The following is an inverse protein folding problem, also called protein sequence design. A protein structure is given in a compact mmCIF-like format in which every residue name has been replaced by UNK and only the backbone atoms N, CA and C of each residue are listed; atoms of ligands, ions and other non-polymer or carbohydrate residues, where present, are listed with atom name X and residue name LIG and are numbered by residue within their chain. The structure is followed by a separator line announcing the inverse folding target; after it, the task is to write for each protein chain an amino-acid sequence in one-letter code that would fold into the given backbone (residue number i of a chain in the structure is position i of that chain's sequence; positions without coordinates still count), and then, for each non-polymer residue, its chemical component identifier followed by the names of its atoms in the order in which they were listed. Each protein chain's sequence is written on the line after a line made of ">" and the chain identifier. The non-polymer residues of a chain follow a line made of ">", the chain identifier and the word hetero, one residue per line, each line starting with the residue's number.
data_IF_240366007361
#
_entry.id   IF_240366007361
#
_cell.length_a   1.000
_cell.length_b   1.000
_cell.length_c   1.000
_cell.angle_alpha   90.00
_cell.angle_beta   90.00
_cell.angle_gamma   90.00
#
_symmetry.space_group_name_H-M   'P 1'
#
loop_
_entity.id
_entity.type
_entity.pdbx_description
1 polymer ?
#
# COMPACT_ATOMS: atom_id res chain seq x y z
N UNK A 1 4.13 -13.04 -29.46
CA UNK A 1 4.44 -11.47 -28.22
C UNK A 1 3.68 -12.22 -27.46
N UNK A 2 4.50 -12.88 -25.88
CA UNK A 2 3.19 -13.17 -24.86
C UNK A 2 2.80 -11.71 -24.47
N UNK A 3 1.66 -11.80 -24.03
CA UNK A 3 0.72 -10.49 -23.47
C UNK A 3 1.29 -10.67 -21.86
N UNK A 4 1.59 -9.09 -21.82
CA UNK A 4 2.23 -9.44 -20.87
C UNK A 4 0.91 -8.88 -19.51
N UNK A 5 1.52 -10.20 -18.39
CA UNK A 5 0.40 -10.08 -17.51
C UNK A 5 0.01 -9.03 -17.21
N UNK A 6 -1.37 -8.56 -17.08
CA UNK A 6 -1.55 -7.17 -16.71
C UNK A 6 -1.97 -7.39 -14.65
N UNK A 7 -1.47 -6.23 -14.33
CA UNK A 7 -1.31 -6.42 -12.23
C UNK A 7 -2.39 -6.75 -12.56
N UNK A 8 -2.25 -7.17 -11.08
CA UNK A 8 -3.94 -7.60 -10.27
C UNK A 8 -4.57 -6.57 -9.74
N UNK A 9 -5.86 -6.37 -9.84
CA UNK A 9 -6.41 -5.19 -9.43
C UNK A 9 -6.61 -5.58 -7.62
N UNK A 10 -6.36 -4.45 -7.09
CA UNK A 10 -6.65 -4.25 -5.58
C UNK A 10 -7.21 -3.76 -4.85
N UNK A 11 -8.25 -3.60 -4.39
CA UNK A 11 -8.83 -2.73 -3.99
C UNK A 11 -8.08 -2.14 -2.76
N UNK A 12 -8.23 -0.39 -2.91
CA UNK A 12 -7.75 0.10 -2.03
C UNK A 12 -7.75 0.15 -0.05
N UNK A 13 -8.30 -0.94 0.56
CA UNK A 13 -8.53 -1.19 1.53
C UNK A 13 -6.56 -2.06 1.61
N UNK A 14 -7.27 -3.10 0.96
CA UNK A 14 -5.52 -3.73 0.67
C UNK A 14 -4.29 -2.83 0.50
N UNK A 15 -4.27 -2.06 -0.73
CA UNK A 15 -3.33 -0.91 -1.04
C UNK A 15 -3.30 -0.43 -0.13
N UNK A 16 -3.78 0.16 1.26
CA UNK A 16 -3.78 0.96 2.21
C UNK A 16 -2.63 0.42 3.55
N UNK A 17 -3.06 -1.34 3.63
CA UNK A 17 -2.31 -1.85 4.40
C UNK A 17 -0.99 -2.04 4.66
N UNK A 18 -0.78 -2.29 2.92
CA UNK A 18 0.44 -2.89 1.87
C UNK A 18 1.51 -1.23 2.31
N UNK A 19 0.45 -0.50 2.07
CA UNK A 19 1.26 0.93 2.08
C UNK A 19 1.73 1.15 2.94
N UNK A 20 1.03 0.93 4.20
CA UNK A 20 1.45 1.35 5.73
C UNK A 20 2.78 0.96 6.18
N UNK A 21 2.24 -0.76 5.83
CA UNK A 21 3.49 -1.37 5.82
C UNK A 21 4.60 -1.43 5.88
N UNK A 22 4.58 -1.08 4.32
CA UNK A 22 6.02 -0.81 3.86
C UNK A 22 6.92 0.46 3.99
N UNK A 23 5.84 1.78 4.31
CA UNK A 23 6.42 3.11 4.24
C UNK A 23 7.17 3.27 5.55
N UNK A 24 5.72 2.42 6.55
CA UNK A 24 6.32 2.26 8.05
C UNK A 24 7.57 1.64 8.10
N UNK A 25 8.32 1.30 7.47
CA UNK A 25 9.40 0.43 7.78
C UNK A 25 10.78 1.01 7.07
N UNK A 26 10.42 2.25 5.79
CA UNK A 26 11.38 3.16 5.09
C UNK A 26 11.14 4.00 6.01
N UNK A 27 10.44 5.08 6.57
CA UNK A 27 10.46 5.92 7.57
C UNK A 27 11.83 5.67 8.58
N UNK A 28 12.96 7.10 8.49
CA UNK A 28 14.04 6.59 9.34
C UNK A 28 14.92 5.68 9.98
N UNK A 29 15.35 4.94 8.59
CA UNK A 29 15.80 3.23 8.38
C UNK A 29 17.03 4.11 7.68
N UNK A 30 18.50 3.16 8.37
CA UNK A 30 19.38 2.82 7.03
C UNK A 30 19.40 1.68 6.52
N UNK A 31 19.78 1.63 5.10
CA UNK A 31 19.86 0.14 4.30
C UNK A 31 22.07 0.20 3.92
N UNK A 32 21.63 -1.10 4.35
CA UNK A 32 23.24 -1.96 4.13
C UNK A 32 23.35 -1.93 2.40
N UNK A 33 24.42 -1.07 1.77
CA UNK A 33 24.76 -1.36 0.39
C UNK A 33 25.12 -3.07 0.34
N UNK A 34 25.96 -3.27 1.74
CA UNK A 34 26.48 -4.72 1.33
C UNK A 34 25.29 -5.62 1.20
N UNK A 35 24.03 -5.88 1.80
CA UNK A 35 23.82 -7.30 2.64
C UNK A 35 21.56 -6.56 2.37
N UNK A 36 21.76 -5.46 2.02
CA UNK A 36 20.09 -4.95 2.13
C UNK A 36 19.71 -4.92 3.24
N UNK A 37 20.23 -5.14 4.43
CA UNK A 37 19.49 -5.09 5.48
C UNK A 37 19.07 -3.34 6.12
N UNK A 38 17.79 -3.47 6.70
CA UNK A 38 17.43 -2.25 6.81
C UNK A 38 17.15 -2.06 8.72
N UNK A 39 18.14 -0.99 9.33
CA UNK A 39 17.93 -0.79 10.69
C UNK A 39 17.82 0.54 11.07
N UNK A 40 17.13 0.55 12.43
CA UNK A 40 16.90 2.11 12.63
C UNK A 40 17.96 3.08 12.63
N UNK A 41 17.87 4.31 12.61
CA UNK A 41 18.88 5.44 12.52
C UNK A 41 19.26 5.35 14.27
N UNK A 42 20.31 5.08 14.56
CA UNK A 42 20.54 5.81 16.41
C UNK A 42 20.29 6.91 16.42
N UNK A 43 19.25 6.69 17.62
CA UNK A 43 18.92 8.11 18.18
C UNK A 43 19.89 8.36 19.24
N UNK A 44 21.23 8.37 19.21
CA UNK A 44 22.73 8.50 19.96
C UNK A 44 23.43 9.45 19.04
N UNK A 45 23.58 10.78 18.98
CA UNK A 45 24.74 11.58 18.11
C UNK A 45 25.73 10.45 18.90
N UNK A 46 26.73 9.98 17.27
CA UNK A 46 27.95 9.52 17.63
C UNK A 46 28.87 10.19 18.86
N UNK A 47 29.30 9.43 19.70
CA UNK A 47 29.97 10.68 21.19
C UNK A 47 31.55 10.84 20.35
N UNK A 48 32.13 11.83 20.36
CA UNK A 48 33.38 11.97 19.69
C UNK A 48 34.36 12.13 21.11
N UNK A 49 34.62 10.92 21.64
CA UNK A 49 35.50 11.00 22.51
C UNK A 49 36.97 11.43 22.10
N UNK A 50 37.23 12.71 22.72
CA UNK A 50 38.28 13.85 22.24
C UNK A 50 39.26 12.89 23.17
N UNK A 51 40.15 12.30 22.77
CA UNK A 51 41.72 11.99 23.65
C UNK A 51 42.84 13.06 23.22
N UNK A 52 43.42 13.90 24.51
CA UNK A 52 43.83 15.12 24.07
C UNK A 52 45.76 14.65 24.01
N UNK A 53 45.76 13.12 22.93
CA UNK A 53 47.02 13.56 22.47
C UNK A 53 46.94 13.58 20.64
N UNK A 54 47.04 14.42 20.43
CA UNK A 54 47.64 14.97 19.60
C UNK A 54 48.27 13.71 18.39
N UNK A 55 47.85 13.54 17.36
CA UNK A 55 47.90 12.71 15.82
C UNK A 55 47.01 12.10 15.29
N UNK A 56 45.94 13.22 14.30
CA UNK A 56 45.84 12.90 13.05
C UNK A 56 44.67 11.13 13.18
N UNK A 57 43.68 11.52 13.08
CA UNK A 57 42.42 10.99 12.48
C UNK A 57 41.32 11.12 13.45
N UNK A 58 40.90 11.46 13.47
CA UNK A 58 38.92 11.32 13.95
C UNK A 58 38.30 10.56 12.90
N UNK A 59 39.04 9.73 12.93
CA UNK A 59 37.96 8.88 12.17
C UNK A 59 36.28 8.59 12.60
N UNK A 60 35.40 9.86 12.08
CA UNK A 60 33.72 9.58 12.20
C UNK A 60 33.49 7.81 11.71
N UNK A 61 33.54 7.30 12.85
CA UNK A 61 33.10 5.96 12.30
C UNK A 61 31.62 6.03 12.82
N UNK A 62 30.33 5.71 11.48
CA UNK A 62 29.47 5.82 11.62
C UNK A 62 28.71 4.48 11.71
N UNK A 63 27.24 4.10 12.13
CA UNK A 63 26.65 3.28 12.34
C UNK A 63 27.08 1.81 11.51
N UNK A 64 27.25 0.78 11.51
CA UNK A 64 27.86 -0.48 11.69
C UNK A 64 26.00 -0.97 10.99
N UNK A 65 26.49 -2.00 9.65
CA UNK A 65 25.30 -3.12 9.61
C UNK A 65 24.84 -4.03 10.72
N UNK A 66 23.92 -3.82 11.70
CA UNK A 66 23.99 -4.97 12.49
C UNK A 66 23.64 -6.52 11.93
N UNK A 67 23.55 -6.95 10.88
CA UNK A 67 23.29 -8.12 10.31
C UNK A 67 24.79 -8.45 9.43
N UNK A 68 25.60 -7.89 9.40
CA UNK A 68 27.01 -7.99 8.32
C UNK A 68 28.12 -7.05 8.93
N UNK A 69 27.79 -6.55 9.63
CA UNK A 69 29.40 -5.94 10.19
C UNK A 69 29.70 -4.45 9.28
N UNK A 70 29.02 -4.43 8.22
CA UNK A 70 29.48 -3.32 7.44
C UNK A 70 29.12 -1.43 7.72
N UNK A 71 30.02 -1.04 7.27
CA UNK A 71 29.76 0.20 8.15
C UNK A 71 29.44 1.53 6.40
N UNK A 72 28.99 0.42 5.34
CA UNK A 72 28.29 0.87 4.31
C UNK A 72 26.79 0.99 4.49
N UNK A 73 26.58 1.99 5.11
CA UNK A 73 25.16 1.93 5.19
C UNK A 73 24.85 3.41 4.34
N UNK A 74 23.87 3.38 3.57
CA UNK A 74 23.26 4.76 2.98
C UNK A 74 21.94 4.98 3.76
N UNK A 75 21.58 6.60 4.07
CA UNK A 75 20.17 6.46 4.64
C UNK A 75 19.12 6.63 3.64
N UNK A 76 18.30 5.49 3.41
CA UNK A 76 17.50 5.25 2.64
C UNK A 76 16.77 6.59 2.28
N UNK A 77 16.84 7.21 1.30
CA UNK A 77 15.66 7.97 0.59
C UNK A 77 14.75 8.03 1.77
N UNK A 78 14.37 9.11 2.36
CA UNK A 78 13.15 9.02 2.78
C UNK A 78 11.88 8.71 1.99
N UNK A 79 10.63 8.09 2.46
CA UNK A 79 9.02 8.07 1.36
C UNK A 79 9.33 9.10 0.06
N UNK A 80 9.22 8.81 -0.78
CA UNK A 80 9.06 10.05 -1.65
C UNK A 80 8.10 10.52 -1.88
N UNK A 81 7.87 12.07 -2.22
CA UNK A 81 7.06 12.88 -1.89
C UNK A 81 5.40 11.92 -2.45
N UNK A 82 5.69 11.40 -3.52
CA UNK A 82 4.39 10.55 -4.50
C UNK A 82 3.92 9.55 -3.47
N UNK A 83 4.94 8.81 -2.35
CA UNK A 83 4.46 7.42 -1.45
C UNK A 83 3.52 8.65 -0.67
N UNK A 84 4.14 9.34 0.32
CA UNK A 84 3.24 10.37 0.63
C UNK A 84 1.45 10.09 0.46
N UNK A 85 1.77 11.31 -0.61
CA UNK A 85 0.59 11.57 -0.98
C UNK A 85 -0.18 10.19 -1.53
N UNK A 86 0.34 9.00 -1.95
CA UNK A 86 -0.58 8.10 -2.27
C UNK A 86 -0.88 7.50 -1.28
N UNK A 87 -0.16 7.06 0.49
CA UNK A 87 -0.76 6.69 1.33
C UNK A 87 -1.96 7.57 2.00
N UNK A 88 -1.75 9.09 1.40
CA UNK A 88 -2.86 10.35 2.00
C UNK A 88 -3.69 10.08 1.55
N UNK A 89 -3.97 9.65 -0.10
CA UNK A 89 -5.24 9.31 -0.77
C UNK A 89 -5.85 8.46 -0.40
N UNK A 90 -5.04 6.98 -0.02
CA UNK A 90 -6.01 5.52 0.14
C UNK A 90 -6.29 6.22 2.09
N UNK A 91 -5.66 6.43 2.61
CA UNK A 91 -6.15 6.52 3.45
C UNK A 91 -7.52 7.76 3.79
N UNK A 92 -7.63 8.39 3.55
CA UNK A 92 -9.02 9.13 3.35
C UNK A 92 -10.19 8.74 2.17
N UNK A 93 -9.76 8.29 1.44
CA UNK A 93 -10.98 7.49 0.63
C UNK A 93 -11.20 5.90 0.91
N UNK A 94 -10.35 5.14 1.43
CA UNK A 94 -10.98 4.30 1.66
C UNK A 94 -12.11 3.99 2.83
N UNK A 95 -12.86 3.51 2.64
CA UNK A 95 -13.92 3.47 3.85
C UNK A 95 -14.00 1.69 4.08
N UNK A 96 -14.34 0.61 3.35
CA UNK A 96 -14.11 -0.56 3.67
C UNK A 96 -12.78 -1.09 3.95
N UNK A 97 -12.94 -2.05 5.26
CA UNK A 97 -11.89 -2.97 5.22
C UNK A 97 -11.26 -3.94 4.51
N UNK A 98 -10.18 -4.43 4.51
CA UNK A 98 -9.51 -5.66 3.42
C UNK A 98 -11.00 -7.16 3.80
N UNK A 99 -11.34 -6.90 4.86
CA UNK A 99 -12.10 -8.25 5.30
C UNK A 99 -13.59 -7.93 4.46
N UNK A 100 -14.07 -6.60 5.04
CA UNK A 100 -15.16 -6.26 4.39
C UNK A 100 -15.22 -6.57 2.91
N UNK A 101 -14.06 -5.89 2.20
CA UNK A 101 -13.65 -5.73 0.75
C UNK A 101 -13.82 -7.74 0.10
N UNK A 102 -13.08 -8.20 0.66
CA UNK A 102 -13.10 -9.76 0.41
C UNK A 102 -14.39 -10.50 0.69
N UNK A 103 -15.06 -10.05 1.30
CA UNK A 103 -16.71 -10.78 1.30
C UNK A 103 -17.81 -9.98 0.39
N UNK A 104 -17.60 -8.46 0.07
CA UNK A 104 -18.21 -8.01 -1.32
C UNK A 104 -17.94 -8.95 -2.71
N UNK A 105 -16.62 -8.81 -2.66
CA UNK A 105 -16.14 -9.75 -4.01
C UNK A 105 -16.34 -10.70 -3.86
N UNK A 106 -16.16 -11.79 -3.03
CA UNK A 106 -16.77 -13.30 -3.02
C UNK A 106 -18.67 -12.91 -3.70
N UNK A 107 -19.30 -12.17 -3.14
CA UNK A 107 -20.74 -12.26 -3.32
C UNK A 107 -20.71 -11.66 -4.97
N UNK A 108 -20.34 -10.86 -5.06
CA UNK A 108 -20.18 -9.93 -6.33
C UNK A 108 -19.30 -10.82 -7.77
N UNK A 109 -18.24 -11.88 -7.28
CA UNK A 109 -17.34 -11.59 -8.60
C UNK A 109 -17.89 -13.10 -9.63
N UNK A 110 -18.89 -13.85 -8.98
CA UNK A 110 -19.67 -14.65 -9.90
C UNK A 110 -20.62 -14.24 -10.65
N UNK A 111 -21.37 -12.94 -10.86
CA UNK A 111 -22.10 -11.96 -11.39
C UNK A 111 -21.52 -12.75 -13.02
N UNK A 112 -22.42 -12.32 -13.66
CA UNK A 112 -22.23 -12.45 -15.38
C UNK A 112 -20.90 -11.21 -15.87
N UNK A 113 -21.32 -10.17 -15.76
CA UNK A 113 -20.58 -8.78 -16.11
C UNK A 113 -19.42 -8.29 -15.13
N UNK A 114 -19.11 -8.90 -13.81
CA UNK A 114 -18.51 -8.60 -12.96
C UNK A 114 -16.84 -9.58 -13.21
N UNK A 115 -15.97 -8.59 -13.23
CA UNK A 115 -14.53 -9.42 -13.18
C UNK A 115 -13.58 -8.84 -12.21
N UNK A 116 -12.59 -9.22 -11.68
CA UNK A 116 -11.37 -9.08 -10.65
C UNK A 116 -11.76 -7.45 -10.70
N UNK A 117 -11.49 -6.79 -11.91
CA UNK A 117 -11.26 -5.06 -11.80
C UNK A 117 -12.66 -4.49 -11.50
N UNK A 118 -13.95 -4.83 -11.88
CA UNK A 118 -14.90 -4.68 -11.47
C UNK A 118 -15.78 -4.85 -10.30
N UNK A 119 -14.96 -6.33 -9.71
CA UNK A 119 -15.21 -6.26 -8.06
C UNK A 119 -14.05 -5.30 -7.40
N UNK A 120 -13.08 -4.98 -7.69
CA UNK A 120 -12.43 -3.95 -6.73
C UNK A 120 -13.18 -2.21 -6.82
N UNK A 121 -13.34 -2.28 -7.97
CA UNK A 121 -13.94 -0.90 -8.09
C UNK A 121 -15.13 -1.23 -7.13
N UNK A 122 -16.45 -2.33 -7.24
CA UNK A 122 -17.39 -2.22 -6.11
C UNK A 122 -17.07 -1.78 -4.90
N UNK A 123 -15.91 -2.44 -4.66
CA UNK A 123 -15.52 -2.41 -3.09
C UNK A 123 -14.90 -1.26 -2.48
N UNK A 124 -13.97 0.03 -3.34
CA UNK A 124 -13.67 1.33 -3.47
C UNK A 124 -14.57 2.14 -3.44
N UNK A 125 -15.72 2.04 -4.54
CA UNK A 125 -16.83 2.73 -4.47
C UNK A 125 -18.31 2.56 -3.89
N UNK A 126 -18.41 1.27 -3.35
CA UNK A 126 -19.77 1.17 -2.43
C UNK A 126 -20.80 1.84 -2.93
N UNK A 127 -21.29 1.51 -4.21
CA UNK A 127 -22.47 1.59 -5.04
C UNK A 127 -23.46 1.47 -3.62
N UNK A 128 -24.22 2.58 -3.41
CA UNK A 128 -25.51 2.21 -2.77
C UNK A 128 -27.12 2.24 -3.51
N UNK A 129 -27.04 3.12 -4.79
CA UNK A 129 -28.42 2.99 -5.69
C UNK A 129 -27.95 2.68 -7.39
N UNK A 130 -28.77 2.25 -7.87
CA UNK A 130 -28.98 1.55 -9.26
C UNK A 130 -28.23 2.78 -9.87
N UNK A 131 -28.22 3.83 -10.02
CA UNK A 131 -27.24 4.65 -10.71
C UNK A 131 -25.64 4.95 -10.34
N UNK A 132 -25.13 4.72 -9.24
CA UNK A 132 -23.79 4.08 -8.73
C UNK A 132 -23.30 3.31 -9.31
N UNK A 133 -24.27 2.02 -9.62
CA UNK A 133 -23.46 0.98 -10.32
C UNK A 133 -23.12 0.99 -11.15
N UNK A 134 -24.55 1.75 -12.39
CA UNK A 134 -24.62 1.93 -13.66
C UNK A 134 -23.23 2.84 -13.86
N UNK A 135 -22.63 3.86 -12.78
CA UNK A 135 -21.57 4.74 -13.17
C UNK A 135 -20.49 3.68 -13.10
N UNK A 136 -19.95 2.63 -12.50
CA UNK A 136 -18.63 2.19 -12.22
C UNK A 136 -18.94 1.46 -13.90
N UNK A 137 -20.18 0.42 -14.60
CA UNK A 137 -19.84 0.42 -15.74
C UNK A 137 -20.72 0.87 -16.92
N UNK A 138 -20.11 2.28 -16.53
CA UNK A 138 -20.51 3.70 -17.87
C UNK A 138 -19.90 3.13 -19.24
N UNK A 139 -18.51 2.78 -19.07
CA UNK A 139 -17.58 2.62 -20.43
C UNK A 139 -17.73 1.23 -20.65
N UNK A 140 -18.54 0.34 -20.26
CA UNK A 140 -18.61 -1.04 -21.20
C UNK A 140 -19.87 -0.67 -22.45
N UNK A 141 -20.52 -1.87 -23.36
CA UNK A 141 -20.52 -2.14 -23.91
C UNK A 141 -22.13 -2.72 -24.12
N UNK A 142 -22.15 -3.27 -22.84
CA UNK A 142 -23.09 -4.06 -22.41
C UNK A 142 -23.87 -3.43 -21.45
N UNK A 143 -25.40 -3.88 -20.96
CA UNK A 143 -25.79 -3.21 -19.72
C UNK A 143 -26.26 -4.03 -18.83
N UNK A 144 -26.33 -3.93 -17.48
CA UNK A 144 -26.29 -4.52 -16.65
C UNK A 144 -27.89 -5.08 -16.27
N UNK A 145 -28.57 -6.70 -15.85
CA UNK A 145 -29.69 -6.38 -15.72
C UNK A 145 -30.08 -6.28 -14.02
N UNK A 146 -31.46 -5.88 -13.80
CA UNK A 146 -32.12 -5.42 -12.75
C UNK A 146 -31.18 -6.06 -11.37
N UNK A 147 -31.79 -7.14 -11.64
CA UNK A 147 -30.94 -8.38 -10.66
C UNK A 147 -29.87 -8.50 -10.10
N UNK A 148 -29.08 -8.24 -11.33
CA UNK A 148 -27.16 -8.09 -11.25
C UNK A 148 -26.95 -6.55 -10.27
N UNK A 149 -27.46 -5.42 -10.57
CA UNK A 149 -27.59 -4.76 -10.17
C UNK A 149 -28.22 -4.44 -8.74
N UNK A 150 -29.32 -5.19 -8.44
CA UNK A 150 -29.90 -5.08 -6.95
C UNK A 150 -29.16 -6.18 -5.96
N UNK A 151 -28.22 -7.03 -6.41
CA UNK A 151 -27.03 -8.30 -6.15
C UNK A 151 -25.75 -7.25 -5.72
N UNK A 152 -25.17 -6.34 -6.41
CA UNK A 152 -24.06 -5.59 -6.27
C UNK A 152 -24.79 -4.55 -5.08
N UNK A 153 -25.85 -4.17 -5.25
CA UNK A 153 -26.48 -2.99 -4.00
C UNK A 153 -26.17 -3.71 -3.07
N UNK A 154 -27.17 -5.03 -2.54
CA UNK A 154 -27.38 -6.06 -1.46
C UNK A 154 -25.73 -6.51 -0.85
N UNK A 155 -25.12 -6.72 -1.57
CA UNK A 155 -23.99 -7.13 -1.34
C UNK A 155 -23.27 -6.42 -0.46
N UNK A 156 -23.23 -5.15 -0.93
CA UNK A 156 -22.43 -3.96 -0.17
C UNK A 156 -22.98 -3.33 1.28
N UNK A 157 -24.66 -3.37 1.21
CA UNK A 157 -25.23 -2.99 2.15
C UNK A 157 -25.06 -4.04 3.57
N UNK A 158 -25.46 -5.22 3.09
CA UNK A 158 -24.95 -6.21 4.23
C UNK A 158 -23.90 -6.16 4.97
N UNK A 159 -22.72 -6.01 3.67
CA UNK A 159 -21.70 -5.93 4.78
C UNK A 159 -21.39 -4.68 5.50
N UNK A 160 -21.25 -3.79 4.92
CA UNK A 160 -21.41 -2.36 5.25
C UNK A 160 -22.30 -1.94 6.58
N UNK A 161 -22.77 -3.20 6.68
CA UNK A 161 -24.17 -2.77 7.76
C UNK A 161 -25.03 -1.66 7.70
N UNK A 162 -25.02 -1.01 6.53
CA UNK A 162 -26.39 0.04 6.32
C UNK A 162 -27.63 -0.31 5.59
#
# INVERSE_FOLDING_TARGET
>A
MEAEKQPEPVPLGVAKELLEKELSVRENRLRCVDCGNFQAVPDVEPETEKSDDDEESDEYTGPVCEKCGSQRLMLIEQIQYEHKLALDHVRLITQATPDQGAQIIEKVIELEHVNDYYAAKIVDVLPMHADDVRSIFARERFSLGHDEIDTIISAVKETMGV
#
